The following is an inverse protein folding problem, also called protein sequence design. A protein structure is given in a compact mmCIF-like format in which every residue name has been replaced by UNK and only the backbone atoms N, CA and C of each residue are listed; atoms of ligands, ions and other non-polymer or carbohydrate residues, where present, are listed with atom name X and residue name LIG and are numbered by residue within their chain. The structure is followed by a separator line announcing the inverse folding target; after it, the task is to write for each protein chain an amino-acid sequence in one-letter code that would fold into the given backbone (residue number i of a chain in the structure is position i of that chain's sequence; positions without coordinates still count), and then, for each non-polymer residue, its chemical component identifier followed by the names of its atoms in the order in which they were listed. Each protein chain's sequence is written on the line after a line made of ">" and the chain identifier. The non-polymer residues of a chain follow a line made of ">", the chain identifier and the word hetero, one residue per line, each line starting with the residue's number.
data_IF_717438672080
#
_entry.id   IF_717438672080
#
_cell.length_a   1.000
_cell.length_b   1.000
_cell.length_c   1.000
_cell.angle_alpha   90.00
_cell.angle_beta   90.00
_cell.angle_gamma   90.00
#
_symmetry.space_group_name_H-M   'P 1'
#
loop_
_entity.id
_entity.type
_entity.pdbx_description
1 polymer ?
#
# COMPACT_ATOMS: atom_id res chain seq x y z
N UNK A 1 -74.74 -64.61 22.10
CA UNK A 1 -75.00 -64.35 20.73
C UNK A 1 -74.59 -62.63 20.74
N UNK A 2 -74.04 -62.44 19.88
CA UNK A 2 -73.71 -60.87 19.66
C UNK A 2 -75.04 -59.89 18.74
N UNK A 3 -74.73 -58.53 19.37
CA UNK A 3 -75.56 -58.10 18.75
C UNK A 3 -75.83 -56.62 19.53
N UNK A 4 -75.46 -55.26 19.03
CA UNK A 4 -76.20 -54.32 19.08
C UNK A 4 -75.21 -52.87 18.39
N UNK A 5 -74.98 -52.19 17.18
CA UNK A 5 -74.42 -51.29 16.67
C UNK A 5 -75.36 -49.77 16.94
N UNK A 6 -74.91 -48.89 16.66
CA UNK A 6 -75.49 -47.81 16.38
C UNK A 6 -75.35 -46.50 17.41
N UNK A 7 -74.35 -46.39 17.36
CA UNK A 7 -73.36 -44.70 16.62
C UNK A 7 -74.49 -43.57 16.82
N UNK A 8 -74.38 -42.33 17.83
CA UNK A 8 -74.60 -41.48 18.55
C UNK A 8 -73.93 -40.46 17.42
N UNK A 9 -74.90 -38.89 16.99
CA UNK A 9 -75.23 -37.83 17.31
C UNK A 9 -73.95 -37.12 16.15
N UNK A 10 -75.03 -36.21 15.45
CA UNK A 10 -74.78 -34.67 14.82
C UNK A 10 -73.03 -34.59 14.91
N UNK A 11 -72.77 -33.39 14.17
CA UNK A 11 -72.84 -31.96 13.86
C UNK A 11 -72.01 -31.72 12.73
N UNK A 12 -72.96 -30.59 11.98
CA UNK A 12 -72.45 -29.79 11.01
C UNK A 12 -71.11 -28.82 11.73
N UNK A 13 -70.04 -28.46 10.61
CA UNK A 13 -69.27 -27.59 10.43
C UNK A 13 -68.19 -27.65 9.01
N UNK A 14 -68.27 -26.26 8.37
CA UNK A 14 -67.63 -25.82 7.59
C UNK A 14 -66.00 -26.35 7.17
N UNK A 15 -65.93 -26.39 5.71
CA UNK A 15 -64.38 -26.71 5.57
C UNK A 15 -63.78 -25.26 5.47
N UNK A 16 -62.71 -24.90 6.57
CA UNK A 16 -61.95 -24.00 6.05
C UNK A 16 -61.04 -24.47 5.58
N UNK A 17 -60.91 -23.93 4.58
CA UNK A 17 -59.52 -23.89 3.47
C UNK A 17 -58.35 -23.45 3.76
N UNK A 18 -57.34 -23.94 3.87
CA UNK A 18 -56.03 -23.81 5.16
C UNK A 18 -55.22 -23.10 3.47
N UNK A 19 -55.48 -21.96 2.78
CA UNK A 19 -54.29 -21.23 2.12
C UNK A 19 -52.77 -21.26 2.59
N UNK A 20 -52.22 -22.35 2.56
CA UNK A 20 -50.70 -22.42 2.68
C UNK A 20 -50.04 -21.67 1.85
N UNK A 21 -50.15 -20.57 1.41
CA UNK A 21 -49.70 -19.78 0.78
C UNK A 21 -47.62 -20.31 0.64
N UNK A 22 -47.02 -21.23 0.16
CA UNK A 22 -45.81 -21.25 0.40
C UNK A 22 -44.73 -19.86 -0.41
N UNK A 23 -44.51 -19.27 0.54
CA UNK A 23 -43.81 -18.17 0.36
C UNK A 23 -42.15 -19.28 0.06
N UNK A 24 -41.95 -19.10 -1.37
CA UNK A 24 -40.67 -19.60 -1.91
C UNK A 24 -39.82 -18.16 -1.62
N UNK A 25 -39.18 -18.27 -0.41
CA UNK A 25 -38.10 -17.20 -0.24
C UNK A 25 -36.37 -17.90 -1.06
N UNK A 26 -36.91 -17.39 -2.17
CA UNK A 26 -35.40 -17.54 -3.36
C UNK A 26 -34.40 -16.28 -2.68
N UNK A 27 -33.65 -17.57 -1.73
CA UNK A 27 -32.19 -16.71 -1.20
C UNK A 27 -31.60 -16.19 -2.14
N UNK A 28 -31.77 -15.05 -2.76
CA UNK A 28 -30.96 -13.76 -3.13
C UNK A 28 -29.31 -13.88 -2.54
N UNK A 29 -28.10 -14.68 -2.85
CA UNK A 29 -27.08 -14.82 -3.01
C UNK A 29 -26.64 -13.35 -3.02
N UNK A 30 -26.63 -12.94 -2.67
CA UNK A 30 -25.98 -11.82 -2.79
C UNK A 30 -24.08 -12.03 -2.87
N UNK A 31 -23.80 -11.73 -4.33
CA UNK A 31 -22.27 -11.44 -4.42
C UNK A 31 -21.08 -11.08 -3.19
N UNK A 32 -20.97 -12.40 -2.50
CA UNK A 32 -19.78 -11.99 -1.52
C UNK A 32 -18.64 -10.56 -2.50
N UNK A 33 -19.01 -9.47 -1.41
CA UNK A 33 -18.03 -8.30 -2.04
C UNK A 33 -16.41 -9.02 -1.40
N UNK A 34 -15.99 -9.85 -2.69
CA UNK A 34 -14.75 -9.55 -2.65
C UNK A 34 -13.79 -8.29 -1.99
N UNK A 35 -13.54 -8.13 -0.66
CA UNK A 35 -12.73 -7.57 0.02
C UNK A 35 -11.36 -6.98 -0.87
N UNK A 36 -11.24 -6.12 -1.60
CA UNK A 36 -10.24 -5.15 -1.83
C UNK A 36 -9.48 -4.86 -1.21
N UNK A 37 -8.35 -5.88 -0.84
CA UNK A 37 -7.39 -5.52 0.29
C UNK A 37 -6.26 -3.86 -0.42
N UNK A 38 -6.66 -3.21 -0.02
CA UNK A 38 -5.99 -1.47 0.31
C UNK A 38 -4.57 -1.82 0.04
N UNK A 39 -3.32 -2.11 -0.85
CA UNK A 39 -1.93 -2.17 -0.56
C UNK A 39 -1.91 -0.31 -0.22
N UNK A 40 -0.64 -0.40 0.80
CA UNK A 40 0.41 0.54 0.79
C UNK A 40 1.25 0.54 -0.31
N UNK A 41 1.58 1.76 -0.94
CA UNK A 41 3.29 1.64 -1.69
C UNK A 41 3.46 2.75 -1.47
N UNK A 42 5.05 3.04 -1.50
CA UNK A 42 5.96 4.09 -1.77
C UNK A 42 6.81 4.01 -3.07
N UNK A 43 6.71 4.97 -3.53
CA UNK A 43 7.34 5.33 -5.08
C UNK A 43 7.81 6.88 -4.95
N UNK A 44 9.14 6.61 -5.38
CA UNK A 44 10.29 7.68 -5.26
C UNK A 44 10.98 7.58 -6.68
N UNK A 45 12.00 8.34 -7.05
CA UNK A 45 13.50 8.15 -7.88
C UNK A 45 14.88 8.57 -7.02
N UNK A 46 15.23 7.88 -7.08
CA UNK A 46 16.69 8.20 -6.71
C UNK A 46 17.74 8.90 -8.12
N UNK A 47 18.63 10.02 -7.95
CA UNK A 47 19.33 10.01 -8.64
C UNK A 47 21.11 10.52 -8.40
N UNK A 48 21.78 10.52 -9.43
CA UNK A 48 23.60 11.01 -9.00
C UNK A 48 23.11 12.69 -9.26
N UNK A 49 23.17 13.41 -8.08
CA UNK A 49 23.28 14.54 -8.06
C UNK A 49 24.63 15.12 -8.96
N UNK A 50 24.31 16.18 -9.63
CA UNK A 50 25.89 16.97 -10.58
C UNK A 50 26.27 17.96 -9.58
N UNK A 51 27.88 17.40 -10.07
CA UNK A 51 29.02 18.08 -9.19
C UNK A 51 28.60 20.08 -8.72
N UNK A 52 28.44 20.19 -9.85
CA UNK A 52 27.82 21.89 -9.86
C UNK A 52 26.88 21.88 -8.58
N UNK A 53 26.41 21.07 -8.21
CA UNK A 53 25.28 21.53 -6.89
C UNK A 53 25.46 20.70 -5.82
N UNK A 54 26.76 20.01 -5.65
CA UNK A 54 27.37 19.65 -4.45
C UNK A 54 26.90 20.60 -3.57
N UNK A 55 26.59 20.05 -2.44
CA UNK A 55 26.36 20.98 -0.73
C UNK A 55 24.85 21.45 -0.85
N UNK A 56 24.34 21.52 -2.11
CA UNK A 56 22.63 22.05 -2.25
C UNK A 56 21.77 20.60 -2.20
N UNK A 57 20.82 21.33 -2.06
CA UNK A 57 19.34 20.35 -2.39
C UNK A 57 18.90 20.25 -4.00
N UNK A 58 19.28 20.99 -5.01
CA UNK A 58 19.07 20.81 -6.49
C UNK A 58 19.48 19.63 -6.72
N UNK A 59 18.66 18.89 -7.63
CA UNK A 59 18.31 18.16 -8.43
C UNK A 59 18.82 18.73 -10.18
N UNK A 60 19.49 19.81 -10.46
CA UNK A 60 19.11 20.47 -11.76
C UNK A 60 20.39 19.16 -12.46
N UNK A 61 20.39 19.17 -13.48
CA UNK A 61 21.20 18.00 -14.72
C UNK A 61 21.87 16.68 -13.77
N UNK A 62 20.57 16.69 -12.57
CA UNK A 62 21.16 14.93 -12.20
C UNK A 62 20.29 14.27 -12.48
N UNK A 63 21.06 12.78 -13.02
CA UNK A 63 20.93 11.76 -13.53
C UNK A 63 20.23 10.35 -13.16
N UNK A 64 18.90 9.58 -13.37
CA UNK A 64 18.78 8.44 -12.67
C UNK A 64 19.63 7.79 -12.35
N UNK A 65 19.45 6.96 -11.07
CA UNK A 65 20.64 5.93 -11.33
C UNK A 65 19.62 4.05 -10.94
N UNK A 66 19.73 3.64 -12.78
CA UNK A 66 19.24 2.36 -12.53
C UNK A 66 19.61 0.75 -10.98
N UNK A 67 19.01 0.60 -10.28
CA UNK A 67 19.59 -0.53 -9.54
C UNK A 67 20.03 0.01 -8.15
N UNK A 68 20.15 1.21 -8.05
CA UNK A 68 19.86 1.50 -6.75
C UNK A 68 18.98 1.42 -5.59
N UNK A 69 19.49 0.66 -4.21
CA UNK A 69 18.77 0.24 -3.18
C UNK A 69 18.10 1.00 -2.09
N UNK A 70 17.30 1.27 -2.17
CA UNK A 70 16.60 2.28 -0.55
C UNK A 70 15.75 1.72 -0.03
N UNK A 71 15.48 2.13 1.36
CA UNK A 71 15.04 1.07 2.23
C UNK A 71 13.99 1.84 2.93
N UNK A 72 12.64 1.47 3.11
CA UNK A 72 11.18 1.72 3.53
C UNK A 72 11.22 1.38 5.05
N UNK A 73 10.90 2.25 6.03
CA UNK A 73 11.35 1.67 7.46
C UNK A 73 9.98 2.41 7.96
N UNK A 74 8.84 1.70 8.64
CA UNK A 74 8.37 2.17 9.16
C UNK A 74 8.18 1.88 11.19
N UNK A 75 8.04 3.10 11.49
CA UNK A 75 7.95 2.78 13.02
C UNK A 75 6.67 2.91 13.62
N UNK A 76 6.06 2.14 14.67
CA UNK A 76 4.84 2.65 15.19
C UNK A 76 4.80 3.51 16.31
N UNK A 77 3.70 3.78 16.62
CA UNK A 77 3.72 4.64 17.79
C UNK A 77 4.82 4.60 18.59
N UNK A 78 5.02 3.43 19.34
CA UNK A 78 5.60 2.65 20.16
C UNK A 78 7.31 2.67 20.35
N UNK A 79 7.47 3.71 18.81
CA UNK A 79 9.02 3.92 18.06
C UNK A 79 9.67 2.54 17.91
N UNK A 80 9.22 1.44 17.73
CA UNK A 80 9.57 -0.30 17.27
C UNK A 80 9.25 0.01 16.04
N UNK A 81 9.92 -1.01 15.49
CA UNK A 81 10.22 -1.00 13.91
C UNK A 81 8.74 -2.28 13.65
N UNK A 82 8.00 -1.23 12.73
CA UNK A 82 7.19 -2.26 12.25
C UNK A 82 6.82 -2.69 10.85
N UNK A 83 7.76 -1.79 10.18
CA UNK A 83 7.81 -2.78 8.52
C UNK A 83 9.07 -2.12 8.45
N UNK A 84 10.13 -3.02 8.20
CA UNK A 84 11.60 -2.70 6.92
C UNK A 84 11.43 -3.69 6.02
N UNK A 85 11.77 -2.67 4.08
CA UNK A 85 12.45 -3.92 3.35
C UNK A 85 12.80 -3.03 2.74
N UNK A 86 13.92 -3.39 1.85
CA UNK A 86 14.86 -2.86 0.79
C UNK A 86 14.18 -2.74 -0.88
N UNK A 87 14.88 -1.90 -1.60
CA UNK A 87 13.63 -2.06 -3.10
C UNK A 87 14.43 -1.18 -4.12
N UNK A 88 14.99 -2.12 -4.87
CA UNK A 88 15.44 -1.44 -6.54
C UNK A 88 14.84 -0.55 -7.09
N UNK A 89 15.27 0.20 -7.76
CA UNK A 89 15.24 1.18 -8.71
C UNK A 89 15.02 0.68 -9.97
N UNK A 90 13.97 1.01 -10.83
CA UNK A 90 14.30 -0.10 -12.56
C UNK A 90 15.37 0.88 -13.07
N UNK A 91 15.01 0.94 -14.60
CA UNK A 91 15.63 1.57 -15.56
C UNK A 91 15.94 2.95 -15.31
N UNK A 92 15.07 3.58 -15.19
CA UNK A 92 14.68 5.12 -15.02
C UNK A 92 15.11 5.56 -13.71
N UNK A 93 15.45 5.30 -12.43
CA UNK A 93 16.01 5.39 -11.37
C UNK A 93 14.76 5.57 -10.55
N UNK A 94 13.27 4.83 -10.73
CA UNK A 94 11.93 5.49 -10.24
C UNK A 94 11.81 3.61 -9.53
N UNK A 95 11.47 3.57 -8.05
CA UNK A 95 10.87 2.59 -7.14
C UNK A 95 9.35 2.30 -7.08
N UNK A 96 9.05 1.35 -7.51
CA UNK A 96 7.24 1.01 -6.63
C UNK A 96 7.78 -0.02 -5.56
N UNK A 97 7.43 0.37 -4.76
CA UNK A 97 7.64 -0.04 -3.05
C UNK A 97 6.39 -0.53 -2.97
N UNK A 98 5.93 -1.77 -3.25
CA UNK A 98 4.83 -2.40 -1.96
C UNK A 98 4.84 -3.22 -0.69
N UNK A 99 4.35 -2.26 0.37
CA UNK A 99 4.54 -2.99 1.47
C UNK A 99 3.55 -4.14 1.92
N UNK A 100 4.06 -5.17 1.12
CA UNK A 100 3.77 -6.51 1.95
C UNK A 100 4.17 -6.79 3.43
N UNK A 101 2.91 -7.12 3.58
CA UNK A 101 2.66 -7.69 4.99
C UNK A 101 2.62 -6.36 5.95
N UNK A 102 2.46 -5.44 5.15
CA UNK A 102 2.63 -3.81 6.66
C UNK A 102 1.11 -4.01 6.76
N UNK A 103 1.51 -3.65 8.30
CA UNK A 103 0.12 -3.63 9.42
C UNK A 103 0.69 -2.77 10.38
N UNK A 104 -1.02 -2.07 10.66
CA UNK A 104 -0.86 -0.77 11.63
C UNK A 104 -1.36 -1.06 13.05
N UNK A 105 -1.11 -1.22 13.96
CA UNK A 105 -1.28 -1.88 15.43
C UNK A 105 -2.70 -0.55 16.19
N UNK A 106 -2.08 0.60 15.41
CA UNK A 106 -3.27 1.38 15.70
C UNK A 106 -3.31 2.52 14.11
N UNK A 107 -4.42 2.88 14.09
CA UNK A 107 -5.08 3.23 12.44
C UNK A 107 -4.41 4.38 12.57
N UNK A 108 -4.61 5.23 13.33
CA UNK A 108 -4.02 6.87 12.86
C UNK A 108 -2.57 7.06 13.46
N UNK A 109 -2.42 6.77 14.56
CA UNK A 109 -0.97 6.72 14.80
C UNK A 109 0.58 5.85 14.08
N UNK A 110 -0.26 4.78 13.56
CA UNK A 110 0.85 4.13 12.81
C UNK A 110 0.78 4.65 11.42
N UNK A 111 -0.06 5.58 10.85
CA UNK A 111 -0.12 6.04 9.57
C UNK A 111 0.31 6.14 8.83
N UNK A 112 1.15 5.52 7.56
CA UNK A 112 2.31 5.41 6.67
C UNK A 112 2.58 7.08 6.41
N UNK A 113 2.28 7.87 6.79
CA UNK A 113 2.49 9.71 6.49
C UNK A 113 2.66 9.86 7.58
N UNK A 114 2.88 9.49 8.96
CA UNK A 114 3.52 9.47 9.72
C UNK A 114 4.34 8.38 10.58
N UNK A 115 4.59 7.32 10.43
CA UNK A 115 5.10 6.19 10.58
C UNK A 115 6.41 5.83 9.58
N UNK A 116 6.11 5.70 8.57
CA UNK A 116 6.87 5.22 7.31
C UNK A 116 8.19 6.32 6.83
N UNK A 117 9.01 5.96 6.54
CA UNK A 117 9.98 6.68 5.61
C UNK A 117 10.96 5.65 4.10
N UNK A 118 11.46 6.90 4.02
CA UNK A 118 12.71 5.92 2.60
C UNK A 118 13.74 6.46 3.07
N UNK A 119 14.59 5.78 2.81
CA UNK A 119 16.11 6.21 3.35
C UNK A 119 16.98 5.47 2.17
N UNK A 120 18.19 6.10 1.63
CA UNK A 120 19.08 5.73 0.64
C UNK A 120 19.69 4.25 1.48
N UNK A 121 19.92 3.23 0.70
CA UNK A 121 21.03 1.94 0.93
C UNK A 121 22.29 2.11 0.30
N UNK A 122 22.27 1.96 -1.12
CA UNK A 122 23.66 1.92 -1.53
C UNK A 122 23.38 2.54 -3.30
N UNK A 123 24.17 2.23 -4.20
CA UNK A 123 24.22 2.71 -5.49
C UNK A 123 25.20 1.96 -6.20
N UNK A 124 24.82 1.42 -7.14
CA UNK A 124 25.49 0.61 -8.03
C UNK A 124 26.67 1.23 -8.63
N UNK A 125 26.37 2.73 -8.55
CA UNK A 125 27.34 3.47 -9.64
C UNK A 125 28.88 3.99 -8.59
N UNK A 126 30.00 3.04 -9.12
CA UNK A 126 31.02 3.38 -8.14
C UNK A 126 31.44 5.24 -7.92
N UNK A 127 31.21 5.55 -9.46
CA UNK A 127 31.18 6.65 -8.99
C UNK A 127 30.53 7.83 -8.60
N UNK A 128 29.24 7.30 -8.35
CA UNK A 128 28.10 8.13 -7.50
C UNK A 128 27.28 7.33 -6.73
N UNK A 129 28.07 7.60 -5.20
CA UNK A 129 27.80 6.01 -4.13
C UNK A 129 27.29 7.15 -2.96
N UNK A 130 28.22 8.17 -2.85
CA UNK A 130 27.96 9.22 -2.11
C UNK A 130 27.04 9.16 -1.20
N UNK A 131 26.47 9.10 -0.45
CA UNK A 131 24.94 9.44 0.48
C UNK A 131 24.50 11.00 0.72
N UNK A 132 23.62 11.34 -0.24
CA UNK A 132 23.23 12.76 0.63
C UNK A 132 21.99 12.99 1.04
N UNK A 133 22.04 14.13 2.07
CA UNK A 133 21.15 13.96 2.52
C UNK A 133 19.18 15.07 1.58
N UNK A 134 19.77 15.14 0.24
CA UNK A 134 18.86 16.03 -0.52
C UNK A 134 17.36 14.64 0.00
N UNK A 135 16.21 15.93 -0.16
CA UNK A 135 15.16 15.00 0.57
C UNK A 135 15.02 14.50 1.65
N UNK A 136 16.02 14.46 2.63
CA UNK A 136 16.44 13.58 3.69
C UNK A 136 16.92 12.40 3.43
N UNK A 137 17.46 12.02 2.11
CA UNK A 137 17.49 10.75 1.52
C UNK A 137 18.59 10.29 2.80
N UNK A 138 19.19 10.16 3.62
CA UNK A 138 20.24 9.89 4.90
C UNK A 138 19.36 9.55 6.20
N UNK A 139 18.42 10.56 6.67
CA UNK A 139 17.43 11.00 8.03
C UNK A 139 16.24 10.04 7.90
N UNK A 140 15.80 9.81 6.62
CA UNK A 140 14.52 9.47 6.64
C UNK A 140 13.71 10.26 5.55
N UNK A 141 13.30 10.21 4.53
CA UNK A 141 12.24 11.00 3.92
C UNK A 141 10.80 11.03 4.01
N UNK A 142 10.28 11.93 4.51
CA UNK A 142 8.59 11.58 4.48
C UNK A 142 8.15 11.31 4.00
N UNK A 143 6.84 10.58 3.85
CA UNK A 143 6.41 10.04 2.78
C UNK A 143 4.80 11.32 2.32
N UNK A 144 4.73 11.38 1.23
CA UNK A 144 3.46 12.34 1.15
C UNK A 144 2.84 11.57 0.26
N UNK A 145 0.93 11.94 0.32
CA UNK A 145 -0.03 11.52 -0.23
C UNK A 145 -0.30 12.33 -1.37
N UNK A 146 0.20 12.22 -2.78
CA UNK A 146 -0.55 13.53 -3.72
C UNK A 146 -1.98 12.70 -4.61
N UNK A 147 -2.79 12.30 -4.11
CA UNK A 147 -4.39 11.54 -4.51
C UNK A 147 -3.96 10.95 -5.28
N UNK A 148 -3.21 9.84 -4.66
CA UNK A 148 -2.97 8.86 -5.99
C UNK A 148 -3.07 7.42 -5.84
N UNK A 149 -4.13 6.79 -6.15
CA UNK A 149 -4.85 5.70 -6.33
C UNK A 149 -4.64 4.69 -7.31
N UNK A 150 -4.33 3.65 -7.47
CA UNK A 150 -4.22 2.68 -8.17
C UNK A 150 -5.23 1.75 -8.18
N UNK A 151 -6.26 1.56 -9.43
CA UNK A 151 -6.74 0.20 -9.33
C UNK A 151 -6.62 -0.45 -10.68
N UNK A 152 -7.00 -2.00 -10.06
CA UNK A 152 -6.84 -3.49 -11.05
C UNK A 152 -7.72 -4.17 -11.01
N UNK A 153 -8.44 -5.22 -11.51
CA UNK A 153 -9.37 -6.24 -11.42
C UNK A 153 -9.70 -6.73 -9.88
N UNK A 154 -8.30 -6.77 -9.06
CA UNK A 154 -8.52 -7.10 -7.88
C UNK A 154 -7.36 -6.79 -7.06
N UNK A 155 -7.08 -5.39 -7.50
CA UNK A 155 -5.74 -4.36 -7.10
C UNK A 155 -6.28 -3.23 -6.47
N UNK A 156 -6.15 -2.49 -5.27
CA UNK A 156 -6.19 -1.60 -5.10
C UNK A 156 -4.91 -0.93 -4.17
N UNK A 157 -4.39 0.27 -5.12
CA UNK A 157 -2.93 0.65 -4.09
C UNK A 157 -3.11 2.28 -3.78
N UNK A 158 -3.39 2.54 -2.34
CA UNK A 158 -2.42 3.95 -1.98
C UNK A 158 -1.26 4.44 -2.18
N UNK A 159 -0.66 4.72 -3.14
CA UNK A 159 0.78 5.13 -3.43
C UNK A 159 0.96 6.76 -2.73
N UNK A 160 1.95 6.52 -2.26
CA UNK A 160 3.12 7.93 -1.16
C UNK A 160 3.69 8.20 -2.21
N UNK A 161 4.34 9.01 -2.25
CA UNK A 161 5.25 9.78 -2.70
C UNK A 161 6.30 9.81 -1.82
N UNK A 162 7.58 9.40 -1.68
CA UNK A 162 8.73 9.92 -0.97
C UNK A 162 9.31 11.23 -1.49
N UNK A 163 8.85 11.70 -2.37
CA UNK A 163 9.70 12.51 -3.25
C UNK A 163 10.97 11.95 -3.57
N UNK A 164 12.17 12.63 -4.69
CA UNK A 164 12.89 12.10 -5.49
C UNK A 164 14.52 12.24 -3.90
N UNK A 165 15.03 11.01 -4.18
CA UNK A 165 16.70 11.02 -3.12
C UNK A 165 18.10 10.90 -4.32
N UNK A 166 18.55 11.64 -3.89
CA UNK A 166 20.10 11.68 -4.42
C UNK A 166 21.31 11.09 -3.75
N UNK A 167 21.90 10.36 -4.43
CA UNK A 167 23.41 9.93 -4.41
C UNK A 167 24.25 11.23 -4.67
N UNK A 168 25.39 11.45 -4.02
CA UNK A 168 26.66 12.36 -4.85
C UNK A 168 27.74 11.87 -5.60
N UNK A 169 28.29 12.48 -6.46
CA UNK A 169 29.60 11.71 -6.73
C UNK A 169 30.56 11.64 -5.81
N UNK A 170 31.59 10.19 -6.46
CA UNK A 170 32.97 10.45 -5.05
C UNK A 170 33.72 11.42 -5.35
N UNK A 171 33.83 11.78 -6.52
CA UNK A 171 34.91 12.87 -7.08
C UNK A 171 33.76 13.79 -7.80
N UNK A 172 33.96 15.63 -7.60
CA UNK A 172 33.94 16.32 -7.73
C UNK A 172 35.20 18.03 -8.36
N UNK A 173 35.75 17.36 -9.13
CA UNK A 173 37.04 17.86 -9.61
C UNK A 173 36.25 19.34 -10.05
N UNK A 174 36.78 20.59 -9.28
CA UNK A 174 36.46 21.98 -9.94
C UNK A 174 36.39 21.83 -11.34
N UNK A 175 35.61 22.28 -11.68
CA UNK A 175 35.34 22.91 -13.54
C UNK A 175 36.74 23.48 -13.75
N UNK A 176 37.74 23.30 -14.48
CA UNK A 176 38.33 24.14 -14.77
C UNK A 176 38.44 24.87 -16.10
N UNK A 177 37.29 25.89 -16.06
CA UNK A 177 36.96 26.65 -17.40
C UNK A 177 38.31 27.23 -17.83
N UNK A 178 38.82 26.56 -18.96
CA UNK A 178 39.53 26.75 -19.99
C UNK A 178 39.26 28.31 -20.70
#
# INVERSE_FOLDING_TARGET
>A
MANNQFITVISILLPLVFLAAAATATAHERPAKQDKTATVVVEGKVYCQSCKYFGSWSLTDAEPIPAAKVSVICKNHKKRVSYYNAFETDKNGYFYAELKDFKMTHYLLDHPLHSCHVKLVSSPLQTCNLLSNVNNGINGSPLRFENKVVFGKNYEAVVYGSGPLAFRPTNCDPEITH
#
